data_IF_899167555996
#
_entry.id   IF_899167555996
#
_cell.length_a   1.000
_cell.length_b   1.000
_cell.length_c   1.000
_cell.angle_alpha   90.00
_cell.angle_beta   90.00
_cell.angle_gamma   90.00
#
_symmetry.space_group_name_H-M   'P 1'
#
loop_
_entity.id
_entity.type
_entity.pdbx_description
1 polymer ?
#
# COMPACT_ATOMS: atom_id res chain seq x y z
N UNK A 1 8.73 5.83 13.57
CA UNK A 1 7.63 4.95 14.01
C UNK A 1 7.83 3.05 13.62
N UNK A 2 8.14 3.66 11.59
CA UNK A 2 8.60 2.49 10.98
C UNK A 2 9.58 1.95 11.80
N UNK A 3 10.85 2.85 11.87
CA UNK A 3 12.19 2.64 12.54
C UNK A 3 11.71 1.70 13.84
N UNK A 4 10.69 1.44 14.73
CA UNK A 4 10.32 0.51 15.59
C UNK A 4 10.22 -1.01 15.21
N UNK A 5 9.96 -1.07 14.18
CA UNK A 5 9.20 -2.42 13.40
C UNK A 5 10.40 -2.88 12.77
N UNK A 6 11.17 -2.40 11.52
CA UNK A 6 12.17 -2.77 10.60
C UNK A 6 13.68 -2.45 11.12
N UNK A 7 14.27 -3.62 11.37
CA UNK A 7 16.12 -3.55 11.84
C UNK A 7 16.68 -2.50 11.24
N UNK A 8 18.03 -2.02 11.77
CA UNK A 8 18.83 -1.04 10.61
C UNK A 8 19.28 -1.43 9.23
N UNK A 9 19.30 -2.83 9.37
CA UNK A 9 19.50 -3.42 7.80
C UNK A 9 18.31 -3.06 6.53
N UNK A 10 17.09 -3.82 7.47
CA UNK A 10 15.79 -3.55 6.54
C UNK A 10 15.74 -1.88 6.28
N UNK A 11 15.48 -1.23 7.28
CA UNK A 11 15.65 0.02 6.78
C UNK A 11 16.68 0.76 5.99
N UNK A 12 17.84 0.30 5.94
CA UNK A 12 18.96 0.45 4.66
C UNK A 12 18.06 -0.17 3.49
N UNK A 13 17.92 -1.50 2.94
CA UNK A 13 17.03 -1.52 2.23
C UNK A 13 16.14 -0.87 1.45
N UNK A 14 15.42 -0.41 2.41
CA UNK A 14 14.44 0.72 2.28
C UNK A 14 14.72 1.88 1.66
N UNK A 15 15.77 2.25 2.50
CA UNK A 15 15.87 3.34 2.38
C UNK A 15 17.17 3.96 0.70
N UNK A 16 17.73 2.62 0.63
CA UNK A 16 18.68 2.19 -0.60
C UNK A 16 17.72 2.00 -2.13
N UNK A 17 16.81 1.53 -1.71
CA UNK A 17 15.43 1.50 -2.32
C UNK A 17 14.92 2.36 -3.11
N UNK A 18 14.42 3.59 -1.97
CA UNK A 18 13.54 4.48 -2.46
C UNK A 18 14.55 5.96 -2.13
N UNK A 19 15.29 5.85 -2.46
CA UNK A 19 15.93 7.42 -2.63
C UNK A 19 16.76 6.95 -3.96
N UNK A 20 16.68 6.83 -4.94
CA UNK A 20 17.34 7.92 -6.16
C UNK A 20 16.37 9.10 -5.92
N UNK A 21 16.43 10.11 -5.65
CA UNK A 21 15.34 11.29 -5.57
C UNK A 21 14.82 11.65 -6.26
N UNK A 22 14.76 11.74 -7.58
CA UNK A 22 14.77 11.72 -9.06
C UNK A 22 13.32 10.99 -8.84
N UNK A 23 12.92 9.56 -8.46
CA UNK A 23 11.75 8.75 -8.86
C UNK A 23 10.84 8.84 -7.34
N UNK A 24 11.41 9.21 -5.94
CA UNK A 24 10.77 9.49 -4.74
C UNK A 24 8.95 10.51 -5.24
N UNK A 25 9.58 11.62 -5.69
CA UNK A 25 8.27 12.73 -5.96
C UNK A 25 7.10 11.75 -7.01
N UNK A 26 7.68 11.09 -8.12
CA UNK A 26 6.88 10.15 -8.86
C UNK A 26 6.05 9.27 -7.82
N UNK A 27 6.72 8.16 -7.06
CA UNK A 27 6.38 7.33 -6.31
C UNK A 27 5.49 7.96 -5.40
N UNK A 28 5.18 9.11 -4.91
CA UNK A 28 4.58 10.16 -4.22
C UNK A 28 3.33 9.99 -4.91
N UNK A 29 3.31 10.82 -6.40
CA UNK A 29 2.22 11.11 -6.92
C UNK A 29 1.42 9.36 -7.45
N UNK A 30 1.89 8.47 -7.95
CA UNK A 30 1.41 7.29 -7.80
C UNK A 30 0.86 6.89 -6.74
N UNK A 31 1.05 6.98 -5.61
CA UNK A 31 0.10 6.86 -4.04
C UNK A 31 -0.82 7.78 -4.48
N UNK A 32 -0.68 8.95 -4.56
CA UNK A 32 -1.60 9.53 -4.08
C UNK A 32 -2.84 9.67 -5.41
N UNK A 33 -2.60 9.78 -6.64
CA UNK A 33 -3.41 8.64 -7.66
C UNK A 33 -4.22 7.10 -6.97
N UNK A 34 -4.01 6.56 -6.29
CA UNK A 34 -4.43 5.56 -5.93
C UNK A 34 -5.86 5.49 -4.84
N UNK A 35 -5.24 6.43 -3.78
CA UNK A 35 -5.80 6.66 -3.11
C UNK A 35 -7.17 8.09 -3.26
N UNK A 36 -6.66 8.84 -4.78
CA UNK A 36 -7.76 9.80 -5.02
C UNK A 36 -8.72 9.09 -6.04
N UNK A 37 -8.13 8.02 -6.80
CA UNK A 37 -8.74 7.04 -7.80
C UNK A 37 -10.30 5.98 -6.85
N UNK A 38 -9.82 5.76 -6.08
CA UNK A 38 -10.66 4.97 -4.46
C UNK A 38 -11.41 5.84 -3.87
N UNK A 39 -11.16 6.55 -3.68
CA UNK A 39 -11.82 7.97 -2.94
C UNK A 39 -13.15 7.94 -3.90
N UNK A 40 -12.58 8.32 -5.44
CA UNK A 40 -13.54 8.28 -6.34
C UNK A 40 -14.71 7.61 -6.47
N UNK A 41 -14.65 6.81 -6.47
CA UNK A 41 -15.30 5.00 -6.58
C UNK A 41 -15.97 4.68 -5.39
N UNK A 42 -15.85 5.28 -4.17
CA UNK A 42 -15.98 5.43 -2.77
C UNK A 42 -17.40 6.32 -3.15
N UNK A 43 -17.20 7.43 -3.05
CA UNK A 43 -17.82 9.02 -3.00
C UNK A 43 -19.32 8.11 -4.58
N UNK A 44 -19.07 7.83 -5.20
CA UNK A 44 -19.76 6.86 -5.96
C UNK A 44 -20.62 5.52 -6.09
N UNK A 45 -20.13 5.01 -4.54
CA UNK A 45 -21.14 4.05 -4.52
C UNK A 45 -20.44 2.55 -5.02
N UNK A 46 -19.33 2.53 -5.78
CA UNK A 46 -18.81 1.51 -6.18
C UNK A 46 -18.59 0.75 -4.71
N UNK A 47 -18.53 -0.69 -5.27
CA UNK A 47 -18.38 -1.29 -3.74
C UNK A 47 -16.76 -1.62 -3.98
N UNK A 48 -16.31 -2.34 -3.16
CA UNK A 48 -14.87 -2.92 -2.69
C UNK A 48 -14.06 -3.77 -3.72
N UNK A 49 -15.31 -4.76 -4.11
CA UNK A 49 -14.60 -5.79 -4.90
C UNK A 49 -15.34 -5.95 -6.08
N UNK A 50 -16.07 -4.81 -6.28
CA UNK A 50 -16.11 -4.19 -7.97
C UNK A 50 -14.29 -4.33 -8.68
N UNK A 51 -14.64 -4.72 -9.86
CA UNK A 51 -13.47 -5.02 -11.24
C UNK A 51 -12.76 -3.28 -11.38
N UNK A 52 -13.65 -2.17 -10.88
CA UNK A 52 -13.19 -1.18 -11.63
C UNK A 52 -12.08 -0.53 -10.01
N UNK A 53 -12.10 -1.21 -9.29
CA UNK A 53 -11.20 -0.86 -7.99
C UNK A 53 -9.93 -2.00 -8.54
N UNK A 54 -9.52 -2.91 -9.74
CA UNK A 54 -8.57 -3.93 -10.00
C UNK A 54 -7.59 -3.26 -10.05
N UNK A 55 -7.17 -2.09 -10.75
CA UNK A 55 -6.55 -1.35 -11.72
C UNK A 55 -5.56 -0.77 -10.14
N UNK A 56 -6.28 0.09 -9.41
CA UNK A 56 -5.99 0.88 -8.09
C UNK A 56 -5.16 -0.43 -7.15
N UNK A 57 -5.27 -1.43 -7.15
CA UNK A 57 -5.11 -2.26 -6.18
C UNK A 57 -3.81 -3.60 -6.97
N UNK A 58 -3.68 -3.46 -8.26
CA UNK A 58 -2.50 -3.85 -8.60
C UNK A 58 -1.66 -2.76 -8.88
N UNK A 59 -1.91 -1.33 -8.78
CA UNK A 59 -0.75 0.07 -9.00
C UNK A 59 -0.09 -0.12 -7.18
N UNK A 60 -1.16 -0.27 -6.19
CA UNK A 60 -0.51 -0.37 -4.89
C UNK A 60 0.15 -1.55 -4.55
N UNK A 61 -0.28 -2.91 -5.16
CA UNK A 61 0.71 -3.91 -5.10
C UNK A 61 2.09 -3.89 -5.97
N UNK A 62 2.53 -3.50 -6.56
CA UNK A 62 3.61 -2.25 -7.63
C UNK A 62 4.31 -1.03 -6.52
N UNK A 63 3.41 -1.04 -6.03
CA UNK A 63 4.14 0.05 -5.83
C UNK A 63 4.88 -0.03 -3.75
N UNK A 64 4.28 -1.35 -3.31
CA UNK A 64 4.87 -2.17 -2.20
C UNK A 64 5.37 -2.99 -2.87
N UNK A 65 5.78 -3.50 -3.37
CA UNK A 65 6.82 -4.44 -4.31
C UNK A 65 8.04 -3.40 -4.95
N UNK A 66 8.26 -2.76 -4.90
CA UNK A 66 9.26 -1.54 -5.31
C UNK A 66 9.73 -1.01 -3.98
N UNK A 67 8.85 -0.94 -3.35
CA UNK A 67 9.46 -0.07 -1.98
C UNK A 67 10.33 -1.07 -1.32
N UNK A 68 9.62 -2.43 -1.29
CA UNK A 68 10.36 -3.35 -0.48
C UNK A 68 11.82 -3.78 -1.07
N UNK A 69 11.93 -3.38 -2.63
CA UNK A 69 13.12 -4.29 -3.47
C UNK A 69 12.36 -5.79 -3.66
N UNK A 70 10.91 -6.24 -3.82
CA UNK A 70 10.28 -7.64 -4.14
C UNK A 70 10.81 -8.57 -2.57
N UNK A 71 11.18 -7.82 -1.65
CA UNK A 71 11.43 -9.05 -0.46
C UNK A 71 9.98 -8.91 0.18
N UNK A 72 9.87 -10.80 0.08
CA UNK A 72 8.63 -10.84 1.04
C UNK A 72 8.66 -10.79 1.95
N UNK A 73 9.82 -11.15 2.87
CA UNK A 73 9.51 -10.80 4.96
C UNK A 73 9.39 -9.25 5.24
N UNK A 74 9.68 -8.24 4.51
CA UNK A 74 9.39 -6.63 4.24
C UNK A 74 7.81 -6.67 4.11
N UNK A 75 7.54 -6.77 2.56
CA UNK A 75 6.33 -6.84 2.45
C UNK A 75 5.55 -7.68 3.03
N UNK A 76 5.63 -8.76 4.15
CA UNK A 76 4.52 -9.19 4.89
C UNK A 76 4.74 -8.42 6.54
N UNK A 77 5.90 -7.90 6.61
CA UNK A 77 5.81 -6.15 7.77
C UNK A 77 5.36 -5.39 7.19
N UNK A 78 5.38 -4.78 6.41
CA UNK A 78 4.63 -3.63 6.46
C UNK A 78 3.21 -4.07 6.21
N UNK A 79 2.72 -5.13 5.35
CA UNK A 79 1.03 -5.32 5.74
C UNK A 79 0.67 -5.30 7.14
N UNK A 80 1.63 -6.09 8.43
CA UNK A 80 0.86 -6.06 9.48
C UNK A 80 0.93 -4.54 10.79
N UNK A 81 1.96 -3.64 9.44
CA UNK A 81 2.02 -2.68 10.18
C UNK A 81 0.65 -1.84 10.09
N UNK A 82 0.49 -2.00 8.78
CA UNK A 82 -0.17 -1.07 8.07
C UNK A 82 -1.63 -1.61 8.20
N UNK A 83 -1.81 -3.50 8.73
CA UNK A 83 -3.15 -3.35 9.51
C UNK A 83 -3.15 -3.34 11.09
N UNK A 84 -2.35 -3.18 11.69
CA UNK A 84 -2.61 -2.43 13.07
C UNK A 84 -3.13 -1.27 12.96
N UNK A 85 -4.10 -0.94 13.94
CA UNK A 85 -5.35 -0.30 14.23
C UNK A 85 -4.94 1.58 14.06
N UNK A 86 -3.77 1.49 13.03
CA UNK A 86 -3.10 2.79 12.93
C UNK A 86 -2.67 3.19 11.33
N UNK A 87 -3.64 2.65 10.89
CA UNK A 87 -2.55 2.33 8.90
C UNK A 87 -2.94 3.41 8.70
N UNK A 88 -4.27 4.09 8.78
CA UNK A 88 -5.11 5.34 8.41
C UNK A 88 -3.84 6.73 8.76
N UNK A 89 -3.78 6.66 10.05
CA UNK A 89 -2.94 7.62 10.58
C UNK A 89 -1.26 7.37 10.79
N UNK A 90 -1.10 6.36 9.81
CA UNK A 90 0.47 6.25 9.83
C UNK A 90 0.60 7.16 7.96
N UNK A 91 -0.33 6.63 7.40
CA UNK A 91 -0.32 7.27 6.18
C UNK A 91 -0.73 8.74 6.38
N UNK A 92 -1.21 9.03 6.94
CA UNK A 92 -1.60 10.48 7.35
C UNK A 92 -0.02 11.35 7.45
N UNK A 93 0.68 10.38 8.87
CA UNK A 93 1.77 11.29 9.20
C UNK A 93 2.84 11.32 7.79
N UNK A 94 2.96 10.12 6.84
CA UNK A 94 3.64 10.14 5.30
C UNK A 94 2.63 11.51 4.41
N UNK A 95 2.04 12.28 4.56
CA UNK A 95 1.39 13.42 4.22
C UNK A 95 0.06 12.96 3.18
N UNK A 96 -0.28 11.38 3.53
CA UNK A 96 -0.92 11.41 2.77
C UNK A 96 -2.46 11.87 2.76
N UNK A 97 -3.35 12.47 2.17
CA UNK A 97 -5.03 12.91 2.51
C UNK A 97 -5.58 11.49 2.98
N UNK A 98 -5.90 11.03 3.70
CA UNK A 98 -6.61 9.64 3.47
C UNK A 98 -7.30 9.40 5.19
N UNK A 99 -8.62 9.59 5.03
CA UNK A 99 -9.78 9.04 5.94
C UNK A 99 -9.74 7.77 6.49
N UNK A 100 -9.91 7.51 7.82
CA UNK A 100 -10.33 6.01 7.98
C UNK A 100 -11.52 5.40 7.15
N UNK A 101 -12.55 5.63 6.78
CA UNK A 101 -13.38 5.42 5.36
C UNK A 101 -12.82 4.98 4.54
N UNK A 102 -11.53 5.89 3.82
CA UNK A 102 -11.10 5.77 2.61
C UNK A 102 -10.37 4.12 3.14
N UNK A 103 -9.25 4.23 3.98
CA UNK A 103 -8.24 3.62 4.46
C UNK A 103 -9.26 1.90 4.54
N UNK A 104 -10.44 1.56 5.27
CA UNK A 104 -11.28 0.80 5.05
C UNK A 104 -11.64 0.12 4.05
N UNK A 105 -11.89 1.01 2.62
CA UNK A 105 -12.02 1.00 1.48
C UNK A 105 -11.03 0.68 0.83
N UNK A 106 -9.85 1.13 0.98
CA UNK A 106 -8.59 0.08 0.30
C UNK A 106 -8.45 -1.04 0.79
N UNK A 107 -8.49 -1.62 2.18
CA UNK A 107 -8.69 -2.64 3.08
C UNK A 107 -9.60 -3.63 2.09
N UNK A 108 -10.92 -3.64 1.87
CA UNK A 108 -11.87 -4.24 1.61
C UNK A 108 -11.33 -4.55 0.06
N UNK A 109 -11.24 -3.41 -1.06
CA UNK A 109 -10.64 -4.03 -2.36
C UNK A 109 -9.19 -4.44 -2.29
N UNK A 110 -8.35 -3.87 -1.51
CA UNK A 110 -6.98 -5.28 -1.50
C UNK A 110 -7.24 -6.66 -1.08
N UNK A 111 -8.25 -7.12 -0.33
CA UNK A 111 -9.01 -7.79 0.44
C UNK A 111 -8.95 -9.16 -0.79
N UNK A 112 -10.47 -8.45 -1.66
CA UNK A 112 -10.89 -9.00 -2.83
C UNK A 112 -10.13 -8.95 -4.21
N UNK A 113 -8.90 -8.03 -4.36
CA UNK A 113 -8.27 -8.19 -5.30
C UNK A 113 -7.24 -8.97 -5.19
N UNK A 114 -6.08 -8.51 -3.63
CA UNK A 114 -5.26 -9.12 -4.04
C UNK A 114 -5.10 -9.93 -3.11
N UNK A 115 -5.60 -10.37 -1.81
CA UNK A 115 -5.65 -11.74 -1.33
C UNK A 115 -6.10 -12.90 -1.90
N UNK A 116 -6.99 -12.60 -3.13
CA UNK A 116 -7.77 -13.63 -3.98
C UNK A 116 -6.98 -13.87 -5.08
N UNK A 117 -6.66 -13.09 -5.87
CA UNK A 117 -5.37 -13.53 -6.74
C UNK A 117 -3.76 -13.94 -6.14
N UNK A 118 -3.34 -14.56 -6.51
CA UNK A 118 -2.40 -15.54 -6.02
C UNK A 118 -0.90 -14.69 -6.64
N UNK A 119 -0.50 -13.86 -5.19
CA UNK A 119 0.85 -14.32 -4.77
C UNK A 119 1.38 -15.16 -4.11
N UNK A 120 0.50 -15.06 -3.22
CA UNK A 120 0.62 -16.29 -1.75
C UNK A 120 -0.14 -17.49 -2.10
N UNK A 121 -0.84 -17.70 -3.26
CA UNK A 121 -1.48 -18.73 -3.74
C UNK A 121 -0.65 -20.13 -4.23
N UNK A 122 0.35 -19.55 -4.37
CA UNK A 122 1.28 -20.33 -5.02
C UNK A 122 2.15 -21.39 -4.19
N UNK A 123 1.97 -21.56 -2.47
CA UNK A 123 2.84 -22.40 -2.01
C UNK A 123 1.04 -22.80 -1.01
N UNK A 124 0.97 -24.45 -1.82
CA UNK A 124 0.45 -25.17 -0.45
C UNK A 124 1.40 -26.16 -0.62
#
# INVERSE_FOLDING_TARGET
>A
MIEKIFTRQEMNTIKDNIIKHEEAEEYGERWEAVFNGLNTLRINHVPAENEQTAPFMEEARRLVLVYTGKDQQLTKKLKTLYQSHQGAELLRHQGFNISDELYRYYEQAWKAHIAETGFFAAFK
#
